data_IF_838488744860
#
_entry.id   IF_838488744860
#
_cell.length_a   1.000
_cell.length_b   1.000
_cell.length_c   1.000
_cell.angle_alpha   90.00
_cell.angle_beta   90.00
_cell.angle_gamma   90.00
#
_symmetry.space_group_name_H-M   'P 1'
#
loop_
_entity.id
_entity.type
_entity.pdbx_description
1 polymer ?
#
# COMPACT_ATOMS: atom_id res chain seq x y z
N UNK A 1 -11.10 -2.19 -40.63
CA UNK A 1 -12.77 -2.88 -40.08
C UNK A 1 -12.45 -3.85 -41.07
N UNK A 2 -13.03 -5.05 -40.21
CA UNK A 2 -13.04 -6.61 -41.06
C UNK A 2 -14.75 -6.97 -41.56
N UNK A 3 -15.16 -6.65 -42.56
CA UNK A 3 -16.22 -7.03 -43.31
C UNK A 3 -16.95 -8.01 -42.66
N UNK A 4 -16.20 -9.11 -42.45
CA UNK A 4 -16.99 -10.46 -41.89
C UNK A 4 -17.62 -10.32 -40.76
N UNK A 5 -17.27 -9.38 -39.76
CA UNK A 5 -17.90 -8.98 -38.63
C UNK A 5 -19.11 -8.10 -38.89
N UNK A 6 -18.45 -7.05 -39.36
CA UNK A 6 -19.41 -6.23 -39.48
C UNK A 6 -20.91 -6.27 -40.09
N UNK A 7 -20.84 -6.74 -41.20
CA UNK A 7 -22.00 -7.74 -41.86
C UNK A 7 -22.97 -8.20 -41.12
N UNK A 8 -22.40 -8.58 -39.86
CA UNK A 8 -22.95 -9.42 -39.14
C UNK A 8 -23.95 -9.03 -37.84
N UNK A 9 -23.65 -7.65 -37.22
CA UNK A 9 -23.39 -7.47 -36.29
C UNK A 9 -23.81 -5.73 -36.48
N UNK A 10 -24.56 -5.33 -36.90
CA UNK A 10 -24.14 -3.80 -36.98
C UNK A 10 -24.11 -2.99 -35.91
N UNK A 11 -24.26 -3.35 -34.73
CA UNK A 11 -24.08 -2.84 -32.98
C UNK A 11 -23.14 -2.64 -32.60
N UNK A 12 -21.86 -3.47 -33.60
CA UNK A 12 -20.51 -3.17 -32.97
C UNK A 12 -19.78 -2.46 -33.78
N UNK A 13 -19.57 -1.04 -33.39
CA UNK A 13 -18.61 -0.30 -33.64
C UNK A 13 -16.93 -0.73 -33.54
N UNK A 14 -16.50 -0.65 -32.37
CA UNK A 14 -15.04 -1.05 -32.29
C UNK A 14 -15.01 -2.66 -31.65
N UNK A 15 -14.41 -3.44 -32.05
CA UNK A 15 -14.02 -4.51 -30.84
C UNK A 15 -12.33 -4.92 -31.33
N UNK A 16 -11.29 -4.28 -30.39
CA UNK A 16 -10.23 -4.48 -30.49
C UNK A 16 -9.40 -5.16 -29.12
N UNK A 17 -8.66 -5.85 -29.77
CA UNK A 17 -8.13 -7.13 -28.63
C UNK A 17 -6.35 -6.75 -28.82
N UNK A 18 -6.03 -6.18 -27.62
CA UNK A 18 -4.66 -5.75 -27.19
C UNK A 18 -3.14 -6.54 -26.81
N UNK A 19 -2.35 -6.60 -27.22
CA UNK A 19 -1.33 -7.22 -26.24
C UNK A 19 -0.44 -6.40 -26.58
N UNK A 20 0.80 -6.70 -25.53
CA UNK A 20 1.89 -5.73 -25.37
C UNK A 20 2.99 -6.68 -24.44
N UNK A 21 4.13 -7.16 -24.57
CA UNK A 21 5.40 -7.11 -23.70
C UNK A 21 6.32 -6.07 -23.64
N UNK A 22 6.72 -5.65 -22.53
CA UNK A 22 7.76 -4.64 -22.17
C UNK A 22 8.93 -5.05 -21.43
N UNK A 23 10.12 -4.76 -20.96
CA UNK A 23 10.59 -4.31 -20.31
C UNK A 23 11.34 -3.01 -20.10
N UNK A 24 10.44 -2.01 -19.32
CA UNK A 24 11.23 -1.07 -19.10
C UNK A 24 11.83 -1.08 -17.42
N UNK A 25 13.20 -0.63 -17.88
CA UNK A 25 14.36 -0.68 -17.20
C UNK A 25 13.35 0.46 -16.30
N UNK A 26 14.47 -0.01 -14.86
CA UNK A 26 14.22 1.25 -13.65
C UNK A 26 15.47 1.69 -13.56
N UNK A 27 15.99 2.31 -13.43
CA UNK A 27 17.26 3.40 -12.94
C UNK A 27 16.88 3.65 -11.48
N UNK A 28 15.99 3.45 -10.30
CA UNK A 28 16.14 3.71 -9.20
C UNK A 28 16.90 4.10 -8.45
N UNK A 29 18.16 3.64 -8.95
CA UNK A 29 18.81 3.78 -7.56
C UNK A 29 20.18 4.70 -8.06
N UNK A 30 20.51 5.44 -7.33
CA UNK A 30 21.90 6.26 -7.86
C UNK A 30 22.93 5.68 -8.14
N UNK A 31 23.69 6.10 -9.23
CA UNK A 31 25.07 5.48 -9.56
C UNK A 31 26.28 5.15 -8.22
N UNK A 32 25.93 6.45 -7.45
CA UNK A 32 27.32 6.40 -6.16
C UNK A 32 27.15 4.81 -5.03
N UNK A 33 25.74 4.11 -5.55
CA UNK A 33 25.00 3.51 -4.40
C UNK A 33 26.00 1.94 -4.95
N UNK A 34 26.44 1.82 -5.82
CA UNK A 34 27.75 0.50 -6.05
C UNK A 34 29.10 1.16 -5.71
N UNK A 35 29.31 2.30 -5.19
CA UNK A 35 30.81 2.68 -4.44
C UNK A 35 30.99 3.21 -2.92
N UNK A 36 31.58 2.82 -2.13
CA UNK A 36 32.20 3.19 -1.38
C UNK A 36 32.25 4.83 -1.09
N UNK A 37 31.47 5.07 -0.72
CA UNK A 37 31.30 7.05 -0.22
C UNK A 37 31.88 7.73 1.33
N UNK A 38 32.68 8.89 1.04
CA UNK A 38 33.24 9.38 2.50
C UNK A 38 32.47 10.83 2.64
N UNK A 39 31.91 11.37 3.61
CA UNK A 39 31.18 12.97 3.58
C UNK A 39 32.03 13.38 5.00
N UNK A 40 32.73 14.47 3.95
CA UNK A 40 33.45 15.34 4.88
C UNK A 40 32.82 16.21 6.30
N UNK A 41 33.35 16.01 7.22
CA UNK A 41 32.69 16.50 7.74
C UNK A 41 33.29 18.10 8.50
N UNK A 42 32.59 19.52 7.72
CA UNK A 42 32.86 20.80 7.63
C UNK A 42 32.41 21.33 9.03
N UNK A 43 31.45 20.76 9.39
CA UNK A 43 31.30 21.24 10.91
C UNK A 43 32.21 20.87 12.30
N UNK A 44 33.03 20.02 12.44
CA UNK A 44 33.55 19.36 13.79
C UNK A 44 34.85 19.02 13.00
N UNK A 45 35.95 20.14 13.58
CA UNK A 45 37.04 19.72 12.82
C UNK A 45 37.40 19.13 14.52
N UNK A 46 38.36 17.54 14.27
CA UNK A 46 39.06 17.33 14.84
C UNK A 46 41.06 17.86 15.08
N UNK A 47 41.41 17.41 15.90
CA UNK A 47 42.59 17.54 16.22
C UNK A 47 43.46 17.34 14.70
N UNK A 48 43.55 16.78 14.38
CA UNK A 48 44.39 16.57 12.75
C UNK A 48 43.52 17.13 11.87
N UNK A 49 42.70 18.15 12.22
CA UNK A 49 41.67 18.72 11.24
C UNK A 49 40.86 18.36 10.37
N UNK A 50 40.58 18.54 8.92
CA UNK A 50 38.55 17.90 8.82
C UNK A 50 38.73 16.05 8.51
N UNK A 51 37.50 15.85 9.47
CA UNK A 51 37.23 14.58 9.44
C UNK A 51 36.42 14.23 8.15
N UNK A 52 36.63 12.37 7.69
CA UNK A 52 36.13 12.08 6.90
C UNK A 52 34.91 10.79 7.62
N UNK A 53 33.77 10.77 7.41
CA UNK A 53 33.40 9.59 7.67
C UNK A 53 32.24 9.10 6.02
N UNK A 54 32.51 7.66 6.93
CA UNK A 54 32.31 6.64 5.98
C UNK A 54 29.96 6.85 5.58
N UNK A 55 29.66 7.28 4.67
CA UNK A 55 28.65 7.99 4.10
C UNK A 55 27.78 6.82 3.52
N UNK A 56 28.75 6.02 2.76
CA UNK A 56 27.94 4.70 2.35
C UNK A 56 28.89 3.14 2.10
N UNK A 57 28.29 2.66 2.34
CA UNK A 57 29.33 1.18 1.68
C UNK A 57 28.63 1.08 0.72
N UNK A 58 29.69 0.81 -0.23
CA UNK A 58 29.06 0.68 -1.63
C UNK A 58 28.83 -1.45 -2.11
N UNK A 59 27.85 -1.25 -2.67
CA UNK A 59 27.77 -2.84 -3.46
C UNK A 59 28.57 -3.00 -4.74
N UNK A 60 29.06 -3.17 -5.15
CA UNK A 60 29.77 -3.58 -6.32
C UNK A 60 28.71 -4.33 -7.33
N UNK A 61 28.55 -5.59 -6.38
CA UNK A 61 27.64 -6.51 -7.36
C UNK A 61 26.11 -5.85 -7.63
N UNK A 62 25.82 -4.67 -7.41
CA UNK A 62 24.36 -4.01 -7.67
C UNK A 62 23.94 -4.71 -8.83
N UNK A 63 22.73 -5.21 -9.41
CA UNK A 63 22.23 -5.58 -10.54
C UNK A 63 20.74 -4.21 -10.93
N UNK A 64 21.08 -3.95 -12.13
CA UNK A 64 19.59 -3.19 -12.69
C UNK A 64 18.22 -4.15 -12.17
N UNK A 65 17.72 -3.42 -11.72
CA UNK A 65 16.02 -3.81 -11.59
C UNK A 65 15.48 -3.99 -13.08
N UNK A 66 15.24 -5.23 -13.43
CA UNK A 66 14.26 -5.46 -15.06
C UNK A 66 12.62 -5.90 -14.80
N UNK A 67 11.83 -5.04 -15.00
CA UNK A 67 10.36 -5.12 -14.99
C UNK A 67 10.09 -5.46 -16.13
N UNK A 68 9.23 -7.43 -16.36
CA UNK A 68 8.71 -7.23 -17.78
C UNK A 68 7.40 -7.61 -17.22
N UNK A 69 7.03 -6.47 -18.32
CA UNK A 69 5.49 -6.17 -18.28
C UNK A 69 4.91 -6.94 -19.26
N UNK A 70 3.49 -7.77 -18.93
CA UNK A 70 2.42 -8.40 -19.78
C UNK A 70 1.35 -7.94 -19.95
N UNK A 71 0.99 -7.10 -20.50
CA UNK A 71 -0.47 -6.22 -20.81
C UNK A 71 -1.74 -7.59 -21.59
N UNK A 72 -2.71 -7.66 -21.58
CA UNK A 72 -3.75 -8.03 -22.42
C UNK A 72 -4.92 -7.25 -22.42
N UNK A 73 -5.55 -6.46 -23.29
CA UNK A 73 -6.10 -5.20 -23.36
C UNK A 73 -7.57 -5.48 -24.44
N UNK A 74 -8.72 -5.27 -24.12
CA UNK A 74 -10.27 -5.50 -24.87
C UNK A 74 -10.69 -3.81 -25.19
N UNK A 75 -10.54 -3.24 -26.31
CA UNK A 75 -11.31 -2.49 -26.63
C UNK A 75 -12.76 -2.66 -26.90
N UNK A 76 -13.86 -2.27 -26.58
CA UNK A 76 -15.12 -2.36 -27.28
C UNK A 76 -16.17 -0.99 -27.75
N UNK A 77 -16.76 -1.11 -28.51
CA UNK A 77 -17.57 0.15 -28.83
C UNK A 77 -18.88 -0.42 -28.88
N UNK A 78 -19.96 0.12 -28.51
CA UNK A 78 -20.93 -0.64 -29.27
C UNK A 78 -22.14 0.57 -29.35
N UNK A 79 -23.25 0.08 -29.82
CA UNK A 79 -24.73 0.90 -30.02
C UNK A 79 -24.15 2.55 -30.51
N UNK A 80 -23.66 2.60 -31.76
CA UNK A 80 -23.45 4.19 -32.48
C UNK A 80 -22.75 4.81 -31.27
N UNK A 81 -21.82 4.32 -30.86
CA UNK A 81 -21.11 4.68 -29.84
C UNK A 81 -21.25 5.45 -28.52
N UNK A 82 -22.59 4.35 -28.29
CA UNK A 82 -23.23 4.90 -26.93
C UNK A 82 -22.60 3.89 -26.07
N UNK A 83 -21.63 3.36 -25.80
CA UNK A 83 -21.15 2.45 -24.93
C UNK A 83 -19.88 1.99 -25.53
N UNK A 84 -19.15 2.64 -24.83
CA UNK A 84 -17.49 2.18 -24.77
C UNK A 84 -16.91 0.94 -23.53
N UNK A 85 -16.38 0.44 -23.51
CA UNK A 85 -15.37 -0.50 -22.52
C UNK A 85 -14.39 -0.67 -22.91
N UNK A 86 -12.85 -0.31 -22.09
CA UNK A 86 -11.45 -0.79 -21.96
C UNK A 86 -11.18 -1.60 -20.91
N UNK A 87 -10.71 -2.76 -20.86
CA UNK A 87 -10.37 -3.22 -20.34
C UNK A 87 -9.11 -3.93 -20.28
N UNK A 88 -7.68 -3.90 -19.43
CA UNK A 88 -6.72 -4.59 -19.14
C UNK A 88 -6.50 -5.12 -18.37
N UNK A 89 -5.92 -6.56 -18.71
CA UNK A 89 -5.23 -6.85 -17.84
C UNK A 89 -3.86 -7.05 -17.22
N UNK A 90 -2.68 -7.11 -16.73
CA UNK A 90 -2.07 -6.79 -16.68
C UNK A 90 -1.05 -7.82 -15.89
N UNK A 91 0.03 -8.59 -15.86
CA UNK A 91 1.32 -9.21 -15.47
C UNK A 91 3.04 -8.61 -15.48
N UNK A 92 3.16 -8.30 -14.13
CA UNK A 92 4.53 -7.86 -13.95
C UNK A 92 5.66 -8.58 -12.92
N UNK A 93 6.51 -8.45 -13.99
CA UNK A 93 8.02 -9.41 -12.47
C UNK A 93 8.82 -8.43 -12.45
N UNK A 94 9.18 -8.05 -11.29
CA UNK A 94 10.59 -7.45 -11.39
C UNK A 94 11.49 -7.99 -10.60
N UNK A 95 12.41 -8.16 -11.34
CA UNK A 95 13.28 -9.48 -10.60
C UNK A 95 15.08 -8.58 -11.75
N UNK A 96 15.95 -8.58 -10.24
CA UNK A 96 15.57 -8.67 -8.70
C UNK A 96 15.01 -7.20 -8.44
N UNK A 97 14.87 -7.51 -7.03
CA UNK A 97 14.44 -6.26 -6.36
C UNK A 97 15.56 -5.62 -5.90
N UNK A 98 15.47 -4.35 -5.62
CA UNK A 98 16.11 -3.53 -5.03
C UNK A 98 15.72 -3.27 -3.30
N UNK A 99 16.52 -3.82 -2.70
CA UNK A 99 16.39 -3.77 -1.16
C UNK A 99 17.28 -2.93 -0.18
N UNK A 100 17.07 -2.10 0.46
CA UNK A 100 17.64 -1.14 1.53
C UNK A 100 17.39 -2.44 2.60
N UNK A 101 19.39 -2.81 2.86
CA UNK A 101 19.24 -3.18 4.32
C UNK A 101 20.10 -2.97 4.89
N UNK A 102 19.40 -3.05 6.71
CA UNK A 102 20.13 -2.45 7.57
C UNK A 102 21.49 -3.71 7.86
N UNK A 103 22.58 -2.24 8.30
CA UNK A 103 23.82 -3.17 8.42
C UNK A 103 23.95 -2.82 9.85
N UNK A 104 25.09 -3.70 10.59
CA UNK A 104 25.52 -3.63 12.15
C UNK A 104 26.13 -2.09 12.43
N UNK A 105 25.65 -1.91 13.15
CA UNK A 105 26.43 -0.82 13.85
C UNK A 105 28.14 -0.53 13.20
N UNK A 106 28.72 -1.38 13.59
CA UNK A 106 30.09 -1.55 13.32
C UNK A 106 30.45 -1.28 11.91
N UNK A 107 29.85 -1.79 11.15
CA UNK A 107 29.64 -1.49 9.84
C UNK A 107 29.99 -0.11 9.14
N UNK A 108 30.39 1.12 10.37
CA UNK A 108 30.16 2.48 9.86
C UNK A 108 29.25 3.64 8.91
N UNK A 109 27.54 2.43 8.64
CA UNK A 109 26.92 2.87 8.19
C UNK A 109 25.10 1.92 8.88
N UNK A 110 24.52 2.73 8.59
CA UNK A 110 23.36 2.07 8.68
C UNK A 110 22.67 1.21 7.72
N UNK A 111 22.77 1.31 6.72
CA UNK A 111 22.41 0.95 5.36
C UNK A 111 23.42 0.44 4.09
N UNK A 112 22.63 -0.49 3.88
CA UNK A 112 23.43 -0.92 2.29
C UNK A 112 22.23 -1.35 1.50
N UNK A 113 22.56 -1.01 -0.04
CA UNK A 113 21.57 -1.51 -1.08
C UNK A 113 22.18 -2.98 -1.72
N UNK A 114 20.89 -4.23 -1.77
CA UNK A 114 21.24 -5.31 -2.75
C UNK A 114 20.15 -5.73 -3.17
N UNK A 115 20.51 -6.58 -4.24
CA UNK A 115 19.29 -7.24 -4.77
C UNK A 115 19.18 -8.57 -4.52
N UNK A 116 17.56 -8.70 -3.49
CA UNK A 116 16.84 -9.56 -3.53
C UNK A 116 15.91 -10.00 -3.71
N UNK A 117 15.49 -11.42 -4.12
CA UNK A 117 14.07 -11.54 -4.78
C UNK A 117 13.43 -11.49 -5.74
N UNK A 118 11.60 -11.27 -5.84
CA UNK A 118 11.20 -10.56 -7.11
C UNK A 118 9.89 -10.35 -6.70
N UNK A 119 9.23 -9.30 -7.23
CA UNK A 119 8.28 -8.89 -6.94
C UNK A 119 7.47 -9.45 -8.20
N UNK A 120 5.78 -9.65 -8.09
CA UNK A 120 5.05 -10.07 -9.21
C UNK A 120 3.95 -9.44 -8.65
N UNK A 121 3.27 -8.54 -9.62
CA UNK A 121 2.75 -7.46 -9.35
C UNK A 121 0.96 -7.85 -10.71
N UNK A 122 0.42 -8.46 -10.19
CA UNK A 122 -0.96 -8.63 -11.32
C UNK A 122 -2.36 -7.39 -11.00
N UNK A 123 -3.08 -7.43 -12.16
CA UNK A 123 -4.06 -6.42 -12.03
C UNK A 123 -5.07 -6.35 -12.88
N UNK A 124 -6.29 -6.15 -12.77
CA UNK A 124 -7.11 -5.56 -13.95
C UNK A 124 -7.94 -4.17 -14.02
N UNK A 125 -7.57 -3.29 -14.86
CA UNK A 125 -8.51 -2.20 -15.11
C UNK A 125 -9.35 -2.09 -15.91
N UNK A 126 -10.51 -1.61 -15.88
CA UNK A 126 -11.57 -1.64 -16.67
C UNK A 126 -12.04 -0.16 -16.87
N UNK A 127 -12.39 0.25 -17.76
CA UNK A 127 -13.06 1.58 -17.98
C UNK A 127 -14.32 1.40 -19.12
N UNK A 128 -15.36 1.81 -18.40
CA UNK A 128 -16.54 2.12 -19.13
C UNK A 128 -17.41 3.75 -19.33
N UNK A 129 -17.63 3.54 -20.03
CA UNK A 129 -18.52 5.17 -20.39
C UNK A 129 -19.58 4.77 -21.21
N UNK A 130 -20.70 4.94 -20.64
CA UNK A 130 -22.39 5.04 -21.47
C UNK A 130 -22.91 6.44 -21.46
N UNK A 131 -23.24 6.90 -22.80
CA UNK A 131 -24.31 8.05 -23.31
C UNK A 131 -25.83 7.73 -22.82
N UNK A 132 -26.07 8.23 -21.43
CA UNK A 132 -28.03 7.88 -21.68
C UNK A 132 -28.41 8.46 -22.82
N UNK A 133 -28.48 9.93 -22.87
CA UNK A 133 -28.96 10.45 -23.63
C UNK A 133 -27.50 11.39 -24.51
N UNK A 134 -27.95 11.51 -26.00
CA UNK A 134 -27.40 12.36 -27.01
C UNK A 134 -27.77 12.90 -27.80
N UNK A 135 -27.89 14.26 -27.86
CA UNK A 135 -28.50 15.05 -28.81
C UNK A 135 -27.75 16.28 -29.31
N UNK A 136 -27.44 16.13 -30.28
CA UNK A 136 -26.18 17.22 -30.73
C UNK A 136 -27.17 18.26 -30.88
N UNK A 137 -28.17 18.17 -31.88
CA UNK A 137 -29.39 19.43 -32.49
C UNK A 137 -30.00 20.07 -31.30
N UNK A 138 -30.30 19.43 -29.88
CA UNK A 138 -30.87 20.23 -28.98
C UNK A 138 -29.29 20.62 -27.92
N UNK A 139 -28.19 20.22 -28.69
CA UNK A 139 -27.00 20.43 -27.61
C UNK A 139 -26.88 19.80 -25.79
N UNK A 140 -28.20 18.32 -25.89
CA UNK A 140 -28.36 17.84 -24.79
C UNK A 140 -27.13 16.40 -24.78
N UNK A 141 -26.16 16.55 -23.80
CA UNK A 141 -25.83 15.01 -23.60
C UNK A 141 -25.53 14.78 -22.36
N UNK A 142 -25.95 13.39 -21.99
CA UNK A 142 -25.96 12.82 -20.28
C UNK A 142 -24.92 11.54 -20.61
N UNK A 143 -24.20 11.41 -19.87
CA UNK A 143 -22.92 10.54 -19.84
C UNK A 143 -23.10 10.09 -18.33
N UNK A 144 -22.82 8.66 -18.18
CA UNK A 144 -21.99 7.97 -17.04
C UNK A 144 -20.66 7.01 -17.43
N UNK A 145 -19.72 7.65 -16.32
CA UNK A 145 -18.36 6.65 -16.74
C UNK A 145 -18.25 6.02 -15.22
N UNK A 146 -17.27 4.97 -15.56
CA UNK A 146 -17.04 4.19 -14.34
C UNK A 146 -15.76 3.76 -14.76
N UNK A 147 -14.64 3.93 -14.15
CA UNK A 147 -13.32 2.84 -13.81
C UNK A 147 -13.60 1.97 -12.78
N UNK A 148 -12.51 0.98 -12.80
CA UNK A 148 -12.15 0.12 -11.35
C UNK A 148 -11.14 -0.38 -12.05
N UNK A 149 -10.34 -0.26 -10.33
CA UNK A 149 -9.23 -1.01 -10.65
C UNK A 149 -9.03 -1.84 -9.22
N UNK A 150 -8.27 -3.22 -10.07
CA UNK A 150 -7.90 -4.20 -8.48
C UNK A 150 -6.30 -4.63 -8.95
N UNK A 151 -5.33 -4.77 -7.43
CA UNK A 151 -4.10 -5.24 -7.67
C UNK A 151 -3.99 -5.95 -6.84
N UNK A 152 -2.93 -7.01 -6.84
CA UNK A 152 -2.38 -7.97 -5.89
C UNK A 152 -0.89 -8.07 -6.28
N UNK A 153 -0.12 -7.69 -4.97
CA UNK A 153 1.73 -7.90 -5.33
C UNK A 153 1.91 -8.66 -4.68
N UNK A 154 3.12 -9.61 -4.75
CA UNK A 154 3.56 -10.37 -3.93
C UNK A 154 5.03 -10.54 -3.80
N UNK A 155 5.98 -11.14 -3.09
CA UNK A 155 7.27 -10.35 -2.78
C UNK A 155 7.59 -12.27 -2.83
N UNK A 156 8.67 -12.66 -3.67
CA UNK A 156 9.00 -14.16 -4.06
C UNK A 156 10.44 -14.16 -4.35
N UNK A 157 11.08 -15.16 -4.03
CA UNK A 157 12.47 -15.80 -4.09
C UNK A 157 13.34 -15.05 -3.30
N UNK A 158 12.53 -14.53 -2.19
CA UNK A 158 13.72 -14.32 -0.96
C UNK A 158 14.53 -15.18 0.16
N UNK A 159 13.43 -16.24 0.43
CA UNK A 159 14.38 -17.51 1.40
C UNK A 159 14.17 -16.43 2.71
N UNK A 160 15.47 -17.18 3.74
CA UNK A 160 15.66 -16.54 4.75
C UNK A 160 16.95 -15.10 4.50
N UNK A 161 16.90 -14.80 3.23
CA UNK A 161 18.27 -13.64 3.19
C UNK A 161 18.33 -12.28 3.95
N UNK A 162 16.70 -12.08 4.46
CA UNK A 162 16.39 -11.15 4.70
C UNK A 162 15.78 -10.63 5.97
N UNK A 163 15.76 -12.32 6.71
CA UNK A 163 15.49 -12.47 8.07
C UNK A 163 15.47 -11.83 9.33
N UNK A 164 16.92 -10.84 9.18
CA UNK A 164 17.42 -10.19 9.94
C UNK A 164 16.32 -8.37 10.12
N UNK A 165 16.43 -8.58 8.73
CA UNK A 165 16.02 -6.88 8.48
C UNK A 165 14.23 -7.14 8.72
N UNK A 166 13.59 -8.31 8.59
CA UNK A 166 12.22 -8.36 9.27
C UNK A 166 12.40 -8.58 10.56
N UNK A 167 13.11 -8.90 11.40
CA UNK A 167 13.26 -8.83 13.18
C UNK A 167 13.38 -7.65 13.48
N UNK A 168 14.46 -6.81 12.35
CA UNK A 168 14.89 -5.27 12.96
C UNK A 168 13.80 -4.51 12.79
N UNK A 169 12.41 -5.01 11.74
CA UNK A 169 11.29 -3.76 11.25
C UNK A 169 10.17 -4.72 12.41
N UNK A 170 10.29 -5.43 13.43
CA UNK A 170 8.95 -5.58 14.40
C UNK A 170 8.12 -4.37 15.31
N UNK A 171 7.64 -4.13 15.43
CA UNK A 171 7.19 -2.83 16.16
C UNK A 171 7.39 -1.82 15.18
N UNK A 172 7.76 -1.62 13.99
CA UNK A 172 7.07 -0.82 13.24
C UNK A 172 6.75 -1.12 12.15
N UNK A 173 5.70 0.00 11.05
CA UNK A 173 5.00 -0.57 9.98
C UNK A 173 6.18 -0.28 8.82
N UNK A 174 6.38 -1.43 8.79
CA UNK A 174 7.98 -1.75 7.31
C UNK A 174 7.65 -2.79 6.79
N UNK A 175 7.55 -2.94 5.47
CA UNK A 175 7.42 -3.79 4.48
C UNK A 175 8.24 -5.27 5.55
N UNK A 176 7.61 -6.70 5.08
CA UNK A 176 8.18 -7.65 5.38
C UNK A 176 8.39 -8.59 4.08
N UNK A 177 9.67 -8.75 4.15
CA UNK A 177 10.22 -9.46 3.10
C UNK A 177 10.45 -11.07 3.56
N UNK A 178 9.19 -11.71 2.80
CA UNK A 178 9.43 -13.45 3.05
C UNK A 178 8.27 -13.69 1.30
N UNK A 179 8.61 -14.91 1.11
CA UNK A 179 7.95 -15.44 0.24
C UNK A 179 6.19 -15.64 0.34
N UNK A 180 5.67 -14.78 -0.68
CA UNK A 180 4.48 -15.04 -0.45
C UNK A 180 4.20 -13.36 0.41
N UNK A 181 4.99 -12.55 0.69
CA UNK A 181 4.65 -11.46 1.26
C UNK A 181 3.71 -10.26 0.40
N UNK A 182 2.68 -9.86 0.83
CA UNK A 182 2.58 -8.67 0.08
C UNK A 182 3.19 -7.40 0.69
N UNK A 183 3.72 -6.12 -0.08
CA UNK A 183 4.30 -5.35 0.76
C UNK A 183 3.36 -4.20 1.23
N UNK A 184 2.18 -4.35 0.94
CA UNK A 184 1.15 -3.04 1.80
C UNK A 184 0.39 -3.83 2.85
N UNK A 185 1.14 -5.54 3.69
CA UNK A 185 0.46 -5.80 4.39
C UNK A 185 0.86 -5.07 6.15
N UNK A 186 -0.28 -5.23 6.86
CA UNK A 186 -0.47 -4.42 7.84
C UNK A 186 0.25 -5.55 9.39
N UNK A 187 1.27 -5.26 10.04
CA UNK A 187 1.45 -6.16 10.93
C UNK A 187 1.20 -5.78 11.97
N UNK A 188 0.66 -6.49 13.16
CA UNK A 188 0.35 -6.00 14.53
C UNK A 188 -0.10 -6.80 15.37
N UNK A 189 0.33 -7.33 16.84
CA UNK A 189 -0.10 -7.97 17.73
C UNK A 189 -1.60 -8.22 18.02
N UNK A 190 -2.29 -9.19 17.66
CA UNK A 190 -3.48 -9.16 17.36
C UNK A 190 -4.24 -8.82 19.00
N UNK A 191 -4.40 -8.12 19.72
CA UNK A 191 -5.78 -8.12 20.75
C UNK A 191 -6.70 -8.90 20.66
N UNK A 192 -7.32 -9.62 21.52
CA UNK A 192 -8.44 -10.72 22.17
C UNK A 192 -9.30 -9.55 22.70
N UNK A 193 -8.66 -8.64 23.35
CA UNK A 193 -9.87 -7.26 23.94
C UNK A 193 -9.34 -6.93 25.42
N UNK A 194 -10.43 -6.24 26.29
CA UNK A 194 -9.74 -6.04 27.55
C UNK A 194 -10.37 -6.79 28.64
N UNK A 195 -9.87 -7.57 29.63
CA UNK A 195 -10.36 -8.85 30.77
C UNK A 195 -11.33 -7.81 31.55
N UNK A 196 -12.09 -8.13 31.68
CA UNK A 196 -12.82 -7.47 32.71
C UNK A 196 -13.05 -7.59 34.26
N UNK A 197 -12.10 -8.64 34.01
CA UNK A 197 -12.04 -8.86 35.79
C UNK A 197 -10.69 -7.94 36.19
N UNK A 198 -9.82 -7.60 35.51
CA UNK A 198 -8.64 -6.79 36.15
C UNK A 198 -8.72 -5.55 35.13
N UNK A 199 -8.84 -5.48 33.47
CA UNK A 199 -8.27 -3.74 33.50
C UNK A 199 -7.65 -3.96 32.08
N UNK A 200 -6.28 -5.43 32.27
CA UNK A 200 -5.92 -5.61 31.32
C UNK A 200 -5.81 -5.90 29.83
N UNK A 201 -5.23 -5.17 28.91
CA UNK A 201 -5.31 -5.69 27.38
C UNK A 201 -4.93 -7.69 27.52
N UNK A 202 -5.55 -7.96 26.66
CA UNK A 202 -5.20 -9.35 26.34
C UNK A 202 -5.02 -9.76 24.91
N UNK A 203 -3.75 -10.43 24.63
CA UNK A 203 -3.59 -10.66 23.46
C UNK A 203 -3.39 -12.30 22.79
N UNK A 204 -2.80 -12.63 21.78
CA UNK A 204 -2.65 -13.37 21.31
C UNK A 204 -1.21 -13.83 21.14
N UNK A 205 -0.86 -14.63 21.18
CA UNK A 205 1.27 -15.05 20.97
C UNK A 205 0.82 -15.84 19.84
N UNK A 206 2.24 -15.56 19.18
CA UNK A 206 2.82 -16.09 18.28
C UNK A 206 1.79 -17.92 18.06
N UNK A 207 1.26 -18.79 18.80
CA UNK A 207 0.90 -20.06 18.70
C UNK A 207 -0.58 -19.89 19.25
N UNK A 208 -1.08 -18.77 19.56
CA UNK A 208 -2.80 -18.60 19.34
C UNK A 208 -3.17 -18.69 20.88
N UNK A 209 -2.29 -18.60 21.82
CA UNK A 209 -2.37 -18.62 23.20
C UNK A 209 -2.58 -17.22 23.55
N UNK A 210 -3.90 -17.04 24.78
CA UNK A 210 -3.83 -15.94 25.64
C UNK A 210 -2.57 -15.43 26.36
N UNK A 211 -2.36 -13.91 26.45
CA UNK A 211 -0.99 -13.61 26.93
C UNK A 211 -1.33 -12.16 27.50
N UNK A 212 -0.45 -12.01 28.69
CA UNK A 212 -0.97 -10.55 28.93
C UNK A 212 0.34 -9.77 28.75
N UNK A 213 1.62 -10.28 28.22
CA UNK A 213 2.43 -9.82 27.85
C UNK A 213 2.61 -9.14 26.49
N UNK A 214 2.84 -8.10 25.85
CA UNK A 214 2.97 -7.42 24.66
C UNK A 214 4.45 -8.02 24.09
N UNK A 215 4.87 -8.58 22.94
CA UNK A 215 5.55 -8.50 22.40
C UNK A 215 5.49 -8.40 21.10
N UNK A 216 5.97 -7.58 20.36
CA UNK A 216 6.31 -7.59 18.88
C UNK A 216 6.87 -9.13 18.15
N UNK A 217 7.08 -9.91 18.56
CA UNK A 217 7.50 -11.30 18.53
C UNK A 217 6.31 -12.01 18.04
N UNK A 218 5.32 -11.62 18.53
CA UNK A 218 3.82 -12.33 18.63
C UNK A 218 3.02 -11.39 16.89
N UNK A 219 3.11 -10.34 15.93
CA UNK A 219 3.22 -10.12 15.17
C UNK A 219 2.97 -11.26 14.06
N UNK A 220 1.45 -10.63 13.71
CA UNK A 220 0.63 -10.91 12.55
C UNK A 220 0.15 -10.34 11.49
N UNK A 221 -0.21 -10.80 10.70
CA UNK A 221 -0.61 -9.96 9.21
C UNK A 221 -2.45 -9.55 9.69
N UNK A 222 -2.57 -8.37 10.05
CA UNK A 222 -3.92 -8.15 10.33
C UNK A 222 -4.99 -7.10 9.50
N UNK A 223 -4.22 -6.90 8.31
CA UNK A 223 -4.60 -6.21 7.40
C UNK A 223 -3.74 -5.99 6.04
N UNK A 224 -4.52 -5.44 5.04
CA UNK A 224 -3.73 -4.51 4.03
C UNK A 224 -4.17 -3.29 3.55
N UNK A 225 -2.80 -2.56 3.70
CA UNK A 225 -3.53 -0.68 3.15
C UNK A 225 -4.04 -0.70 1.79
N UNK A 226 -3.67 -1.50 1.13
CA UNK A 226 -4.03 -1.23 -0.46
C UNK A 226 -5.29 -2.06 -1.08
N UNK A 227 -6.42 -1.10 -1.17
CA UNK A 227 -8.31 -1.34 -1.68
C UNK A 227 -7.82 -2.83 -2.83
N UNK A 228 -8.67 -3.55 -2.63
CA UNK A 228 -9.18 -4.59 -3.17
C UNK A 228 -9.87 -4.14 -4.50
N UNK A 229 -10.42 -3.58 -4.49
CA UNK A 229 -11.23 -2.60 -5.28
C UNK A 229 -11.28 -1.21 -5.23
N UNK A 230 -11.24 -0.14 -6.24
CA UNK A 230 -10.87 1.09 -6.24
C UNK A 230 -11.12 1.60 -7.60
N UNK A 231 -11.65 2.50 -7.68
CA UNK A 231 -11.88 3.28 -9.20
C UNK A 231 -13.38 5.15 -8.65
N UNK A 232 -13.34 5.36 -10.00
CA UNK A 232 -14.46 6.54 -9.62
C UNK A 232 -15.30 6.50 -10.87
N UNK A 233 -16.56 6.81 -10.30
CA UNK A 233 -18.31 6.82 -10.58
C UNK A 233 -18.45 8.63 -11.11
N UNK A 234 -18.39 8.73 -12.37
CA UNK A 234 -19.23 10.45 -12.69
C UNK A 234 -20.10 9.92 -13.66
N UNK A 235 -21.03 11.32 -13.43
CA UNK A 235 -21.64 11.77 -14.09
C UNK A 235 -21.56 12.80 -14.75
N UNK A 236 -21.79 13.06 -15.81
CA UNK A 236 -21.75 14.74 -16.58
C UNK A 236 -22.67 14.91 -17.47
N UNK A 237 -23.10 16.04 -17.40
CA UNK A 237 -24.59 16.58 -18.41
C UNK A 237 -24.30 17.78 -18.49
N UNK A 238 -24.34 17.84 -20.18
CA UNK A 238 -23.99 19.02 -20.74
C UNK A 238 -25.46 19.73 -21.39
N UNK A 239 -26.17 20.63 -21.29
CA UNK A 239 -27.39 21.42 -21.37
C UNK A 239 -27.07 22.78 -22.10
N UNK A 240 -27.36 22.93 -23.47
CA UNK A 240 -27.58 24.23 -24.26
C UNK A 240 -26.29 25.58 -23.36
N UNK A 241 -25.14 24.88 -23.30
CA UNK A 241 -24.02 25.85 -22.45
C UNK A 241 -23.91 25.17 -21.16
N UNK A 242 -24.92 24.84 -20.39
CA UNK A 242 -24.78 24.52 -18.94
C UNK A 242 -24.29 23.20 -18.97
N UNK A 243 -23.16 22.74 -18.12
CA UNK A 243 -22.37 22.34 -17.47
C UNK A 243 -21.96 21.41 -16.12
N UNK A 244 -22.68 20.05 -15.72
CA UNK A 244 -22.43 19.38 -14.44
C UNK A 244 -21.61 18.68 -14.36
N UNK A 245 -20.75 18.31 -13.77
CA UNK A 245 -20.01 16.83 -13.46
C UNK A 245 -20.03 16.62 -12.16
N UNK A 246 -20.20 15.44 -11.71
CA UNK A 246 -19.90 14.63 -10.24
C UNK A 246 -19.17 13.46 -10.73
N UNK A 247 -18.17 13.34 -9.82
CA UNK A 247 -17.36 12.37 -9.38
C UNK A 247 -17.35 11.83 -8.15
N UNK A 248 -17.06 10.53 -7.84
CA UNK A 248 -17.17 10.24 -7.01
C UNK A 248 -16.20 8.84 -6.53
N UNK A 249 -15.04 8.77 -6.12
CA UNK A 249 -14.13 7.85 -5.97
C UNK A 249 -14.38 7.29 -4.75
N UNK A 250 -14.10 5.55 -4.86
CA UNK A 250 -14.16 4.76 -3.96
C UNK A 250 -13.25 3.82 -3.93
N UNK A 251 -12.91 3.20 -2.54
CA UNK A 251 -11.92 2.48 -2.31
C UNK A 251 -12.44 1.40 -1.43
N UNK A 252 -12.29 0.03 -1.78
CA UNK A 252 -12.98 -1.18 -0.72
C UNK A 252 -12.14 -1.82 -0.25
N UNK A 253 -12.10 -2.71 0.91
CA UNK A 253 -11.25 -3.31 1.32
C UNK A 253 -9.58 -3.34 1.59
N UNK A 254 -9.51 -1.97 2.00
CA UNK A 254 -8.45 -1.61 2.39
C UNK A 254 -8.94 -1.26 4.06
N UNK A 255 -7.56 -1.51 4.61
CA UNK A 255 -7.45 -1.44 5.73
C UNK A 255 -6.52 0.04 6.21
N UNK A 256 -7.29 0.60 7.31
CA UNK A 256 -6.11 2.13 7.74
C UNK A 256 -5.80 1.90 9.56
N UNK A 257 -4.86 2.08 9.38
CA UNK A 257 -4.92 1.95 11.02
C UNK A 257 -5.14 3.26 11.68
N UNK A 258 -6.05 3.41 12.65
CA UNK A 258 -6.61 4.39 13.20
C UNK A 258 -6.07 5.11 14.15
N UNK A 259 -4.90 5.64 13.99
CA UNK A 259 -3.65 6.48 14.93
C UNK A 259 -4.65 7.50 15.93
N UNK A 260 -5.65 8.24 15.15
CA UNK A 260 -6.02 9.43 15.73
C UNK A 260 -7.27 8.48 17.21
N UNK A 261 -7.83 7.26 16.76
CA UNK A 261 -8.11 6.70 18.25
C UNK A 261 -6.77 5.84 19.36
N UNK A 262 -5.78 5.14 18.30
CA UNK A 262 -4.39 5.10 19.63
C UNK A 262 -4.05 5.87 19.97
N UNK A 263 -3.85 7.20 19.27
CA UNK A 263 -2.91 8.31 20.59
C UNK A 263 -3.98 8.81 21.28
N UNK A 264 -5.36 9.29 20.88
CA UNK A 264 -6.23 10.39 21.94
C UNK A 264 -7.17 9.50 22.98
N UNK A 265 -7.39 8.13 22.24
CA UNK A 265 -8.19 7.47 23.23
C UNK A 265 -7.92 6.34 23.86
N UNK A 266 -7.04 5.53 23.51
CA UNK A 266 -6.25 3.85 23.90
C UNK A 266 -5.11 4.52 24.59
N UNK A 267 -3.88 4.61 24.10
CA UNK A 267 -2.91 5.50 24.39
C UNK A 267 -2.17 6.94 25.07
N UNK A 268 -3.63 7.42 26.47
CA UNK A 268 -2.98 8.76 26.48
C UNK A 268 -2.12 9.19 27.07
N UNK A 269 -1.09 9.76 26.74
CA UNK A 269 0.06 10.18 27.08
C UNK A 269 0.35 11.30 28.51
N UNK A 270 0.88 11.00 29.09
CA UNK A 270 0.93 12.22 30.82
C UNK A 270 0.90 13.20 30.27
N UNK A 271 1.55 13.79 29.21
CA UNK A 271 0.80 15.04 28.74
C UNK A 271 -0.40 15.83 28.45
N UNK A 272 -0.99 14.70 28.06
CA UNK A 272 -2.05 14.64 26.80
C UNK A 272 -3.32 14.55 28.20
N UNK A 273 -3.29 14.16 29.42
CA UNK A 273 -4.10 14.20 30.51
C UNK A 273 -4.51 15.61 30.92
N UNK A 274 -3.09 16.40 30.57
CA UNK A 274 -3.96 17.71 30.77
C UNK A 274 -4.43 18.61 30.05
N UNK A 275 -4.72 17.73 28.63
CA UNK A 275 -5.09 18.60 27.59
C UNK A 275 -7.00 18.24 27.54
N UNK A 276 -7.85 18.40 26.87
CA UNK A 276 -8.88 18.13 26.02
C UNK A 276 -8.86 17.17 25.63
N UNK A 277 -9.36 15.99 26.25
CA UNK A 277 -9.54 15.13 26.09
C UNK A 277 -11.02 14.42 24.72
N UNK A 278 -10.85 13.34 24.33
CA UNK A 278 -12.01 12.77 23.79
C UNK A 278 -12.83 12.04 24.44
N UNK A 279 -14.06 12.09 24.09
CA UNK A 279 -15.37 11.61 25.90
C UNK A 279 -15.16 9.84 25.95
N UNK A 280 -14.78 9.52 24.33
CA UNK A 280 -14.90 7.62 24.32
C UNK A 280 -13.59 6.98 25.51
N UNK A 281 -12.16 8.17 25.66
CA UNK A 281 -11.19 7.85 26.74
C UNK A 281 -11.97 7.53 28.19
N UNK A 282 -12.96 8.61 28.15
CA UNK A 282 -13.76 8.10 29.86
C UNK A 282 -14.65 7.19 29.82
N UNK A 283 -15.65 7.01 28.70
CA UNK A 283 -16.89 6.24 28.83
C UNK A 283 -16.95 4.70 28.59
N UNK A 284 -15.31 4.58 27.28
CA UNK A 284 -15.36 3.49 26.99
C UNK A 284 -14.66 2.72 27.50
N UNK A 285 -13.86 3.20 28.37
CA UNK A 285 -12.44 2.98 29.42
C UNK A 285 -12.79 1.80 30.70
N UNK A 286 -12.23 0.70 31.09
CA UNK A 286 -12.14 0.11 32.23
C UNK A 286 -12.27 1.38 33.27
N UNK A 287 -13.00 0.50 34.32
CA UNK A 287 -13.01 1.77 35.63
C UNK A 287 -13.13 0.60 36.95
N UNK A 288 -13.82 -0.67 36.44
CA UNK A 288 -14.13 -1.38 37.96
C UNK A 288 -14.38 -2.72 37.52
N UNK A 289 -13.86 -4.24 38.32
CA UNK A 289 -14.31 -5.61 37.59
C UNK A 289 -15.87 -5.93 37.13
N UNK A 290 -15.60 -6.19 36.37
CA UNK A 290 -17.19 -6.62 35.52
C UNK A 290 -17.22 -6.06 34.25
N UNK A 291 -16.70 -4.73 33.89
CA UNK A 291 -16.74 -3.66 33.09
C UNK A 291 -16.42 -4.42 31.97
N UNK A 292 -17.36 -4.42 30.84
CA UNK A 292 -17.26 -5.29 29.35
C UNK A 292 -16.87 -3.72 28.31
N UNK A 293 -15.62 -3.62 27.80
CA UNK A 293 -15.66 -2.28 27.45
C UNK A 293 -14.25 -2.55 26.34
N UNK A 294 -13.93 -1.53 25.56
CA UNK A 294 -13.50 -1.43 24.51
C UNK A 294 -11.69 -1.10 24.85
N UNK A 295 -11.71 0.36 25.80
CA UNK A 295 -10.07 0.38 26.42
C UNK A 295 -9.96 -0.03 27.68
N UNK A 296 -8.31 -0.52 27.57
CA UNK A 296 -7.88 -0.74 29.20
C UNK A 296 -8.07 0.50 30.25
N UNK A 297 -7.51 0.24 31.48
CA UNK A 297 -7.61 1.29 32.69
C UNK A 297 -6.62 2.15 32.06
N UNK A 298 -6.86 3.27 32.61
CA UNK A 298 -6.05 4.57 32.31
C UNK A 298 -4.86 4.47 33.03
N UNK A 299 -4.70 3.69 34.27
CA UNK A 299 -3.52 3.31 34.68
C UNK A 299 -2.19 2.61 34.04
N UNK A 300 -3.24 1.63 32.83
CA UNK A 300 -2.00 0.61 32.30
C UNK A 300 -1.99 1.17 30.58
N UNK A 301 -2.36 2.76 30.28
CA UNK A 301 -2.89 3.09 29.71
C UNK A 301 -0.92 4.20 29.11
N UNK A 302 -0.28 4.53 30.35
CA UNK A 302 0.98 4.87 30.36
C UNK A 302 2.05 3.97 30.55
N UNK A 303 1.94 2.83 30.44
CA UNK A 303 3.12 2.05 30.69
C UNK A 303 3.80 1.45 28.84
#
# INVERSE_FOLDING_TARGET
KEKFIMDHVAWINVLKLRASIGNPGNQSFDSAQSLLTYAFQFGSMNYFGLGAELSQVGNPDLEWQITVDKNIGLDVTLFNKRFSLTADYYYKVTDPLLIKVSTPLSSGTETYMTNAGEQVSQGLTASVTYYIFQNFEERFSWMIRANVRTQKTRIDKIGNKLSTLNSSGKGSNTVRYYDGADPDDIWAVKSVGIDPANGKELFYDENGNYTYDFSYDDEVICGNTRPKIEGVVGTSLNWKGLSLSLNFRYQLGADVFNEALFNKVENISTEGLNKNQDKRALYERWQKAGDIVRFKNIANAAS
#
